data_IF_773593753766
#
_entry.id   IF_773593753766
#
_cell.length_a   1.000
_cell.length_b   1.000
_cell.length_c   1.000
_cell.angle_alpha   90.00
_cell.angle_beta   90.00
_cell.angle_gamma   90.00
#
_symmetry.space_group_name_H-M   'P 1'
#
loop_
_entity.id
_entity.type
_entity.pdbx_description
1 polymer ?
#
# COMPACT_ATOMS: atom_id res chain seq x y z
N UNK A 1 16.45 0.75 18.20
CA UNK A 1 15.41 0.95 18.16
C UNK A 1 14.61 -0.30 17.34
N UNK A 2 13.91 -0.70 17.99
CA UNK A 2 13.56 -2.27 17.62
C UNK A 2 13.01 -2.13 16.66
N UNK A 3 12.93 -3.41 15.25
CA UNK A 3 12.40 -3.81 14.00
C UNK A 3 11.06 -3.80 14.12
N UNK A 4 10.02 -2.55 14.15
CA UNK A 4 9.00 -2.48 14.81
C UNK A 4 7.67 -2.88 13.26
N UNK A 5 8.52 -3.07 12.44
CA UNK A 5 7.69 -3.34 10.69
C UNK A 5 7.79 -4.45 10.48
N UNK A 6 8.77 -5.52 10.89
CA UNK A 6 8.36 -6.14 10.14
C UNK A 6 7.39 -7.57 11.03
N UNK A 7 6.99 -7.73 12.34
CA UNK A 7 5.59 -7.67 12.88
C UNK A 7 4.32 -7.29 12.47
N UNK A 8 4.41 -6.49 12.32
CA UNK A 8 3.24 -5.88 11.91
C UNK A 8 2.56 -6.10 10.42
N UNK A 9 3.79 -6.12 9.67
CA UNK A 9 3.51 -6.89 8.56
C UNK A 9 3.27 -8.12 8.20
N UNK A 10 4.00 -9.46 9.42
CA UNK A 10 3.23 -10.17 9.29
C UNK A 10 2.12 -10.92 10.08
N UNK A 11 1.80 -10.01 11.51
CA UNK A 11 0.32 -10.14 11.45
C UNK A 11 -0.55 -10.21 10.59
N UNK A 12 -0.47 -8.82 9.55
CA UNK A 12 -1.49 -8.66 8.33
C UNK A 12 -1.77 -9.90 7.82
N UNK A 13 -0.13 -10.28 7.40
CA UNK A 13 -0.13 -11.08 6.19
C UNK A 13 -0.91 -12.53 6.56
N UNK A 14 -0.83 -12.96 7.78
CA UNK A 14 -1.22 -14.41 8.36
C UNK A 14 -2.88 -14.10 8.61
N UNK A 15 -3.01 -13.31 9.07
CA UNK A 15 -5.06 -12.75 9.20
C UNK A 15 -5.85 -12.81 7.74
N UNK A 16 -4.66 -12.36 7.00
CA UNK A 16 -5.61 -12.37 5.70
C UNK A 16 -4.97 -13.75 4.94
N UNK A 17 -3.91 -14.49 5.39
CA UNK A 17 -4.24 -16.08 5.13
C UNK A 17 -5.31 -17.07 5.97
N UNK A 18 -5.55 -16.39 6.98
CA UNK A 18 -6.92 -16.96 7.63
C UNK A 18 -7.81 -16.72 7.09
N UNK A 19 -8.03 -15.89 5.84
CA UNK A 19 -9.56 -15.10 5.76
C UNK A 19 -10.20 -14.00 6.34
N UNK A 20 -9.64 -13.79 8.16
CA UNK A 20 -10.31 -12.50 8.49
C UNK A 20 -10.11 -11.22 8.04
N UNK A 21 -11.29 -10.42 7.91
CA UNK A 21 -10.69 -9.16 7.53
C UNK A 21 -10.27 -7.68 8.19
N UNK A 22 -8.84 -7.64 7.56
CA UNK A 22 -7.95 -6.66 8.82
C UNK A 22 -7.99 -5.13 8.30
N UNK A 23 -9.09 -4.62 9.32
CA UNK A 23 -8.56 -3.01 8.75
C UNK A 23 -7.29 -2.25 9.85
N UNK A 24 -6.74 -0.88 9.02
CA UNK A 24 -5.77 -0.48 9.68
C UNK A 24 -4.19 -1.27 8.71
N UNK A 25 -4.54 -1.93 7.43
CA UNK A 25 -3.88 -2.56 6.19
C UNK A 25 -3.77 -1.53 5.52
N UNK A 26 -3.26 0.14 5.92
CA UNK A 26 -3.20 0.93 4.55
C UNK A 26 -2.44 0.66 3.62
N UNK A 27 -0.98 -0.13 3.82
CA UNK A 27 0.00 -0.32 3.01
C UNK A 27 -0.52 -1.61 1.70
N UNK A 28 -1.12 -2.33 1.86
CA UNK A 28 -1.55 -2.99 1.23
C UNK A 28 -3.36 -2.71 0.58
N UNK A 29 -3.63 -1.81 1.03
CA UNK A 29 -4.59 -0.70 0.33
C UNK A 29 -4.38 -0.10 -0.53
N UNK A 30 -3.11 0.87 -0.25
CA UNK A 30 -2.41 1.66 -0.94
C UNK A 30 -2.34 0.77 -2.87
N UNK A 31 -1.83 -0.17 -2.48
CA UNK A 31 -0.94 -0.68 -3.72
C UNK A 31 -2.33 -1.08 -4.80
N UNK A 32 -3.85 -1.12 -4.15
CA UNK A 32 -5.02 -1.40 -5.22
C UNK A 32 -5.23 -0.34 -5.41
N UNK A 33 -5.40 0.63 -4.67
CA UNK A 33 -5.91 2.33 -4.90
C UNK A 33 -4.73 3.24 -5.98
N UNK A 34 -3.11 2.59 -5.86
CA UNK A 34 -2.47 3.01 -6.61
C UNK A 34 -2.79 2.92 -7.91
N UNK A 35 -2.91 1.49 -7.93
CA UNK A 35 -3.43 0.42 -9.16
C UNK A 35 -4.94 1.32 -10.25
N UNK A 36 -5.26 1.57 -9.18
CA UNK A 36 -6.68 2.06 -9.60
C UNK A 36 -6.88 3.92 -10.34
N UNK A 37 -5.63 4.61 -9.28
CA UNK A 37 -5.22 5.88 -10.24
C UNK A 37 -4.51 5.80 -10.86
N UNK A 38 -3.37 5.23 -11.55
CA UNK A 38 -2.69 4.91 -12.46
C UNK A 38 -3.76 4.99 -13.91
N UNK A 39 -4.49 3.61 -13.56
CA UNK A 39 -5.49 3.42 -14.64
C UNK A 39 -6.57 4.57 -14.63
N UNK A 40 -7.15 4.80 -13.86
CA UNK A 40 -7.93 6.01 -14.05
C UNK A 40 -7.23 7.65 -14.95
N UNK A 41 -6.15 7.82 -14.37
CA UNK A 41 -5.26 8.85 -14.92
C UNK A 41 -5.32 8.86 -16.32
N UNK A 42 -4.99 6.85 -17.20
CA UNK A 42 -5.00 6.72 -18.17
C UNK A 42 -6.03 7.25 -19.08
N UNK A 43 -7.37 6.56 -18.58
CA UNK A 43 -8.88 6.93 -19.28
C UNK A 43 -8.85 8.72 -18.97
N UNK A 44 -8.19 9.01 -18.12
CA UNK A 44 -8.40 10.48 -18.17
C UNK A 44 -7.50 11.10 -19.16
N UNK A 45 -6.59 10.95 -19.39
CA UNK A 45 -5.71 11.20 -20.76
C UNK A 45 -6.46 10.89 -22.22
N UNK A 46 -6.85 9.66 -22.27
CA UNK A 46 -7.77 9.10 -23.55
C UNK A 46 -9.08 9.88 -23.40
N UNK A 47 -9.98 10.34 -22.51
CA UNK A 47 -10.93 11.14 -22.81
C UNK A 47 -10.62 12.87 -23.15
N UNK A 48 -9.09 13.29 -22.79
CA UNK A 48 -8.62 14.54 -22.78
C UNK A 48 -7.15 14.50 -23.27
N UNK A 49 -6.77 13.45 -24.08
CA UNK A 49 -5.48 14.10 -24.78
C UNK A 49 -4.70 15.43 -24.10
N UNK A 50 -5.45 16.52 -24.19
CA UNK A 50 -4.37 17.89 -23.52
C UNK A 50 -4.13 18.16 -22.18
N UNK A 51 -4.83 17.09 -21.19
CA UNK A 51 -4.58 16.75 -19.91
C UNK A 51 -3.07 16.30 -20.03
N UNK A 52 -2.28 17.19 -19.61
CA UNK A 52 -0.78 17.04 -19.22
C UNK A 52 -0.74 15.99 -17.89
N UNK A 53 -1.20 16.59 -16.99
CA UNK A 53 -1.21 15.81 -15.45
C UNK A 53 -1.45 14.05 -15.79
N UNK A 54 -2.49 14.14 -16.20
CA UNK A 54 -2.88 12.78 -16.46
C UNK A 54 -1.75 11.57 -17.53
N UNK A 55 -1.47 12.20 -18.38
CA UNK A 55 -0.51 12.19 -19.26
C UNK A 55 1.28 11.61 -18.59
N UNK A 56 1.19 12.80 -18.02
CA UNK A 56 2.74 12.83 -16.78
C UNK A 56 2.28 12.12 -15.89
N UNK A 57 1.29 11.41 -15.12
CA UNK A 57 1.12 10.32 -14.15
C UNK A 57 1.39 9.09 -14.65
N UNK A 58 0.54 8.90 -15.97
CA UNK A 58 0.51 7.48 -16.68
C UNK A 58 1.85 6.94 -17.28
N UNK A 59 2.94 8.15 -17.77
CA UNK A 59 4.19 7.64 -18.01
C UNK A 59 5.24 7.47 -16.89
N UNK A 60 4.89 7.89 -15.48
CA UNK A 60 5.54 7.95 -13.78
C UNK A 60 4.83 6.45 -13.78
N UNK A 61 3.63 5.80 -13.83
CA UNK A 61 3.17 4.76 -13.37
C UNK A 61 3.91 3.58 -14.11
N UNK A 62 3.64 2.30 -13.19
CA UNK A 62 4.30 1.34 -13.84
C UNK A 62 3.73 0.72 -14.89
N UNK A 63 2.65 1.35 -15.89
CA UNK A 63 2.44 0.78 -16.98
C UNK A 63 3.57 1.33 -18.04
N UNK A 64 4.36 2.38 -18.50
CA UNK A 64 5.45 2.87 -18.92
C UNK A 64 7.05 2.80 -18.33
N UNK A 65 6.59 3.38 -16.52
CA UNK A 65 8.12 2.80 -15.56
C UNK A 65 8.94 4.15 -15.97
N UNK A 66 8.36 5.22 -17.15
CA UNK A 66 9.42 6.28 -16.72
C UNK A 66 10.18 7.02 -15.74
N UNK A 67 11.48 7.47 -16.19
CA UNK A 67 12.20 8.06 -14.51
C UNK A 67 11.59 9.82 -15.08
N UNK A 68 11.67 10.28 -13.66
CA UNK A 68 11.70 11.65 -13.26
C UNK A 68 12.25 12.49 -14.19
N UNK A 69 13.47 12.33 -14.71
CA UNK A 69 14.65 12.78 -15.47
C UNK A 69 13.99 12.64 -17.20
N UNK A 70 13.97 11.69 -17.30
CA UNK A 70 13.11 11.43 -18.93
C UNK A 70 11.53 12.34 -19.33
N UNK A 71 10.83 12.42 -18.02
CA UNK A 71 9.88 12.86 -18.29
C UNK A 71 9.90 14.47 -17.93
N UNK A 72 10.96 15.02 -17.10
CA UNK A 72 11.50 15.98 -17.37
C UNK A 72 11.82 16.65 -18.41
N UNK A 73 13.15 16.12 -19.44
CA UNK A 73 13.34 16.55 -20.79
C UNK A 73 12.17 16.79 -21.42
N UNK A 74 11.55 15.76 -21.21
CA UNK A 74 10.63 15.86 -22.43
C UNK A 74 9.27 17.37 -21.80
N UNK A 75 8.98 17.44 -20.98
CA UNK A 75 8.37 18.57 -20.50
C UNK A 75 8.91 19.73 -20.02
N UNK A 76 10.22 19.68 -20.24
CA UNK A 76 10.92 21.36 -19.85
C UNK A 76 11.04 22.05 -21.59
N UNK A 77 10.90 23.28 -21.31
CA UNK A 77 10.94 23.96 -22.40
C UNK A 77 10.26 23.87 -23.57
N UNK A 78 8.88 22.84 -23.35
CA UNK A 78 7.95 22.27 -24.39
C UNK A 78 7.36 23.30 -24.90
N UNK A 79 6.68 23.60 -26.20
CA UNK A 79 5.34 24.32 -26.87
C UNK A 79 4.63 23.19 -27.10
N UNK A 80 3.14 23.97 -26.57
CA UNK A 80 1.94 22.89 -26.53
C UNK A 80 1.66 22.02 -25.48
N UNK A 81 1.31 20.79 -25.53
CA UNK A 81 0.82 20.05 -24.55
C UNK A 81 1.97 18.75 -24.55
N UNK A 82 2.03 18.28 -23.80
CA UNK A 82 3.10 17.00 -23.20
C UNK A 82 2.14 16.21 -24.40
N UNK A 83 1.64 15.71 -25.11
CA UNK A 83 1.15 14.91 -26.03
C UNK A 83 1.75 15.41 -27.37
N UNK A 84 1.65 16.31 -27.60
CA UNK A 84 2.24 17.04 -28.71
C UNK A 84 3.82 16.63 -28.85
N UNK A 85 4.45 16.93 -27.42
CA UNK A 85 5.76 17.11 -27.74
C UNK A 85 6.32 15.78 -27.94
N UNK A 86 5.33 14.54 -26.91
CA UNK A 86 5.83 12.90 -27.05
C UNK A 86 5.76 12.59 -28.51
N UNK A 87 4.85 13.00 -29.29
CA UNK A 87 4.81 12.95 -30.47
C UNK A 87 5.71 13.45 -31.42
N UNK A 88 6.33 14.24 -31.32
CA UNK A 88 7.90 14.96 -31.51
C UNK A 88 9.15 14.24 -31.33
N UNK A 89 8.63 13.49 -30.39
CA UNK A 89 10.11 12.42 -29.97
C UNK A 89 9.73 11.15 -30.51
N UNK A 90 9.10 10.28 -31.63
CA UNK A 90 8.91 9.47 -32.03
C UNK A 90 10.22 8.29 -32.21
N UNK A 91 11.38 8.85 -32.50
CA UNK A 91 12.63 8.12 -32.80
C UNK A 91 12.83 7.82 -30.83
N UNK A 92 12.37 8.44 -29.88
CA UNK A 92 13.03 7.99 -28.68
C UNK A 92 12.26 7.17 -27.68
N UNK A 93 11.05 7.80 -28.14
CA UNK A 93 9.67 7.17 -27.53
C UNK A 93 8.89 6.17 -28.04
N UNK A 94 9.13 5.78 -29.23
CA UNK A 94 8.13 5.15 -30.20
C UNK A 94 7.34 3.59 -30.02
N UNK A 95 7.91 2.96 -28.47
CA UNK A 95 7.33 2.35 -27.88
C UNK A 95 5.99 2.24 -27.39
N UNK A 96 6.27 3.70 -26.62
CA UNK A 96 5.47 4.01 -25.72
C UNK A 96 4.44 4.70 -26.43
N UNK A 97 4.71 5.65 -27.73
CA UNK A 97 3.42 6.03 -28.01
C UNK A 97 3.08 5.06 -29.10
N UNK A 98 3.57 3.92 -29.67
CA UNK A 98 2.64 2.94 -30.53
C UNK A 98 1.40 2.55 -29.88
N UNK A 99 1.78 2.28 -28.09
CA UNK A 99 0.83 1.86 -27.17
C UNK A 99 -0.15 2.75 -26.99
N UNK A 100 -0.06 4.28 -26.54
CA UNK A 100 -0.94 5.23 -26.59
C UNK A 100 -1.89 5.57 -27.42
N UNK A 101 -1.03 5.67 -29.02
CA UNK A 101 -1.93 6.01 -30.26
C UNK A 101 -2.67 4.65 -30.61
N UNK A 102 -2.50 3.59 -30.40
CA UNK A 102 -3.35 2.17 -30.83
C UNK A 102 -4.66 2.48 -29.81
N UNK A 103 -4.61 3.10 -28.18
CA UNK A 103 -5.74 3.26 -27.50
C UNK A 103 -6.20 4.62 -27.68
N UNK A 104 -5.81 5.63 -28.49
CA UNK A 104 -5.96 6.56 -28.40
C UNK A 104 -7.14 6.40 -29.72
N UNK A 105 -6.84 5.79 -30.58
CA UNK A 105 -7.18 4.77 -31.79
C UNK A 105 -8.55 4.47 -31.85
N UNK A 106 -8.73 3.84 -30.42
CA UNK A 106 -9.34 2.82 -29.77
C UNK A 106 -10.56 3.71 -28.77
N UNK A 107 -10.57 4.81 -28.61
CA UNK A 107 -11.15 5.34 -26.85
C UNK A 107 -12.18 6.45 -27.75
N UNK A 108 -12.75 6.08 -29.05
CA UNK A 108 -14.12 6.52 -29.55
C UNK A 108 -14.97 5.46 -29.63
N UNK A 109 -14.61 3.93 -29.66
CA UNK A 109 -15.26 3.43 -30.26
C UNK A 109 -15.45 1.83 -28.93
N UNK A 110 -14.51 2.00 -28.06
CA UNK A 110 -14.27 1.08 -26.89
C UNK A 110 -15.09 1.03 -25.97
N UNK A 111 -16.22 0.51 -25.49
CA UNK A 111 -16.48 0.65 -23.92
C UNK A 111 -15.34 0.99 -22.82
N UNK A 112 -15.84 1.52 -21.42
CA UNK A 112 -15.02 1.54 -20.18
C UNK A 112 -14.04 0.38 -20.14
N UNK A 113 -14.85 -0.29 -19.61
CA UNK A 113 -14.37 -2.20 -19.48
C UNK A 113 -13.52 -2.81 -20.72
N UNK A 114 -14.23 -2.97 -21.84
CA UNK A 114 -13.40 -3.44 -23.26
C UNK A 114 -11.73 -2.13 -23.04
N UNK A 115 -11.28 -1.25 -22.58
CA UNK A 115 -10.70 -0.20 -23.02
C UNK A 115 -9.71 -0.75 -21.82
N UNK A 116 -10.54 -0.79 -20.63
CA UNK A 116 -9.07 -1.35 -19.56
C UNK A 116 -8.78 -2.75 -19.74
N UNK A 117 -9.57 -3.57 -19.97
CA UNK A 117 -9.12 -4.70 -20.70
C UNK A 117 -7.75 -5.14 -21.78
N UNK A 118 -8.09 -4.01 -22.93
CA UNK A 118 -7.21 -3.98 -24.00
C UNK A 118 -5.77 -3.46 -23.21
N UNK A 119 -5.97 -3.03 -22.06
CA UNK A 119 -4.61 -1.85 -21.27
C UNK A 119 -4.28 -3.40 -20.59
N UNK A 120 -4.94 -3.99 -19.72
CA UNK A 120 -4.22 -4.83 -18.84
C UNK A 120 -3.94 -6.04 -19.21
N UNK A 121 -4.17 -7.01 -20.89
CA UNK A 121 -3.80 -8.15 -21.69
C UNK A 121 -3.24 -7.93 -22.77
N UNK A 122 -3.48 -7.15 -23.78
CA UNK A 122 -2.95 -6.67 -24.88
C UNK A 122 -1.65 -5.64 -25.02
N UNK A 123 -1.41 -4.76 -23.83
CA UNK A 123 -0.76 -3.95 -23.51
C UNK A 123 0.08 -4.71 -22.22
N UNK A 124 -0.38 -5.36 -22.15
CA UNK A 124 0.50 -6.23 -20.63
C UNK A 124 0.84 -5.42 -19.19
N UNK A 125 -0.26 -4.72 -19.61
CA UNK A 125 -0.57 -3.47 -18.42
C UNK A 125 -0.94 -4.47 -16.53
N UNK A 126 -1.46 -5.83 -17.02
CA UNK A 126 -1.41 -6.52 -15.79
C UNK A 126 -0.20 -6.37 -14.98
N UNK A 127 0.54 -7.29 -15.86
CA UNK A 127 1.95 -8.32 -15.25
C UNK A 127 2.83 -6.71 -15.16
N UNK A 128 2.54 -5.73 -15.61
CA UNK A 128 3.50 -4.41 -15.22
C UNK A 128 3.21 -3.68 -13.63
N UNK A 129 1.88 -3.86 -13.64
CA UNK A 129 1.35 -2.78 -12.48
C UNK A 129 1.98 -4.10 -11.05
N UNK A 130 1.11 -5.36 -11.37
CA UNK A 130 1.34 -6.22 -10.51
C UNK A 130 2.94 -6.17 -9.82
N UNK A 131 3.90 -6.52 -10.87
CA UNK A 131 5.01 -6.50 -10.55
C UNK A 131 5.77 -5.42 -9.63
N UNK A 132 5.54 -4.45 -9.68
CA UNK A 132 5.51 -3.18 -9.22
C UNK A 132 4.91 -2.93 -7.86
N UNK A 133 4.15 -3.45 -7.74
CA UNK A 133 2.74 -2.57 -6.58
C UNK A 133 2.40 -4.30 -5.77
N UNK A 134 2.64 -4.83 -6.46
CA UNK A 134 2.37 -6.36 -5.71
C UNK A 134 1.31 -6.89 -5.83
N UNK A 135 0.83 -7.86 -5.37
CA UNK A 135 -0.30 -8.88 -5.75
C UNK A 135 -1.79 -8.27 -5.20
N UNK A 136 -1.71 -7.34 -4.28
CA UNK A 136 -2.95 -6.24 -3.89
C UNK A 136 -3.50 -5.71 -4.89
N UNK A 137 -2.60 -5.22 -6.13
CA UNK A 137 -2.60 -4.53 -6.95
C UNK A 137 -4.13 -5.09 -7.74
N UNK A 138 -3.93 -6.50 -8.08
CA UNK A 138 -5.20 -7.20 -8.72
C UNK A 138 -6.56 -7.17 -7.98
N UNK A 139 -6.46 -7.27 -6.67
CA UNK A 139 -7.57 -6.67 -6.15
C UNK A 139 -8.33 -5.19 -6.47
N UNK A 140 -7.31 -4.00 -6.61
CA UNK A 140 -7.68 -3.36 -7.07
C UNK A 140 -7.90 -2.77 -8.62
N UNK A 141 -7.68 -3.91 -9.48
CA UNK A 141 -7.63 -3.70 -10.93
C UNK A 141 -9.23 -4.63 -11.02
N UNK A 142 -9.29 -5.54 -10.66
CA UNK A 142 -10.69 -6.33 -10.73
C UNK A 142 -11.48 -5.68 -9.89
N UNK A 143 -11.52 -4.83 -8.48
CA UNK A 143 -12.62 -4.26 -8.52
C UNK A 143 -13.20 -2.66 -9.52
N UNK A 144 -11.45 -2.43 -10.38
CA UNK A 144 -12.02 -1.11 -10.86
C UNK A 144 -12.70 -2.01 -12.11
N UNK A 145 -12.72 -3.11 -12.83
CA UNK A 145 -12.85 -3.58 -14.01
C UNK A 145 -14.44 -4.19 -13.33
N UNK A 146 -14.92 -4.70 -12.18
CA UNK A 146 -16.19 -4.72 -12.17
C UNK A 146 -16.99 -3.66 -11.70
N UNK A 147 -16.41 -2.03 -11.26
CA UNK A 147 -16.89 -1.06 -11.40
C UNK A 147 -17.67 -0.60 -12.98
N UNK A 148 -16.76 -0.81 -13.61
CA UNK A 148 -16.70 -0.96 -15.44
C UNK A 148 -17.96 -1.46 -15.28
N UNK A 149 -18.22 -2.70 -15.06
CA UNK A 149 -18.92 -3.63 -16.05
C UNK A 149 -20.63 -2.99 -15.40
N UNK A 150 -20.47 -2.47 -13.97
CA UNK A 150 -21.68 -2.31 -13.55
C UNK A 150 -22.19 -0.51 -13.98
N UNK A 151 -21.21 0.37 -14.20
CA UNK A 151 -21.28 1.70 -15.11
C UNK A 151 -22.07 0.80 -16.38
N UNK A 152 -21.51 0.12 -17.22
CA UNK A 152 -22.29 -0.28 -18.61
C UNK A 152 -23.52 -0.51 -18.65
N UNK A 153 -23.94 -1.57 -17.33
CA UNK A 153 -25.25 -1.85 -17.67
C UNK A 153 -26.60 -1.07 -17.32
N UNK A 154 -25.94 0.24 -16.58
CA UNK A 154 -26.85 1.49 -15.69
C UNK A 154 -26.90 2.26 -16.87
N UNK A 155 -25.81 2.47 -17.70
CA UNK A 155 -25.80 3.85 -18.76
C UNK A 155 -25.07 3.77 -19.94
N UNK A 156 -25.06 4.66 -20.88
CA UNK A 156 -24.79 4.90 -22.24
C UNK A 156 -23.22 4.56 -21.74
N UNK A 157 -22.56 4.09 -22.09
CA UNK A 157 -21.00 3.67 -22.03
C UNK A 157 -20.24 4.83 -22.79
N UNK A 158 -19.53 5.91 -22.20
CA UNK A 158 -18.73 6.88 -22.67
C UNK A 158 -17.43 6.42 -21.97
N UNK A 159 -16.05 6.43 -22.11
CA UNK A 159 -15.03 7.40 -21.30
C UNK A 159 -15.40 8.20 -20.10
N UNK A 160 -15.58 9.58 -20.62
CA UNK A 160 -16.12 10.57 -19.77
C UNK A 160 -16.98 10.76 -18.66
N UNK A 161 -18.11 10.11 -18.93
CA UNK A 161 -19.29 9.52 -18.20
C UNK A 161 -19.14 8.51 -17.17
N UNK A 162 -17.94 7.45 -18.04
CA UNK A 162 -17.25 6.79 -16.56
C UNK A 162 -16.33 7.19 -15.72
N UNK A 163 -15.32 7.93 -15.89
CA UNK A 163 -14.81 9.48 -15.20
C UNK A 163 -15.86 9.98 -14.38
N UNK A 164 -16.64 10.54 -14.38
CA UNK A 164 -18.04 11.34 -14.30
C UNK A 164 -18.20 10.42 -12.52
N UNK A 165 -18.61 9.25 -12.95
CA UNK A 165 -19.58 8.37 -12.16
C UNK A 165 -18.67 7.65 -11.44
N UNK A 166 -17.44 7.26 -11.78
CA UNK A 166 -16.39 6.93 -11.05
C UNK A 166 -16.06 7.67 -9.99
N UNK A 167 -15.85 9.15 -9.84
CA UNK A 167 -15.42 9.94 -9.14
C UNK A 167 -16.75 10.52 -8.16
N UNK A 168 -18.28 10.51 -8.36
CA UNK A 168 -19.29 10.76 -7.59
C UNK A 168 -19.19 9.41 -6.84
N UNK A 169 -18.85 8.56 -7.16
CA UNK A 169 -19.08 6.89 -6.80
C UNK A 169 -18.00 6.49 -5.20
N UNK A 170 -16.68 7.46 -5.34
CA UNK A 170 -15.82 7.30 -4.65
C UNK A 170 -15.68 8.59 -3.12
N UNK A 171 -16.81 9.56 -3.74
CA UNK A 171 -17.15 10.93 -2.68
C UNK A 171 -18.24 10.18 -1.85
N UNK A 172 -19.03 9.40 -2.37
CA UNK A 172 -20.07 8.24 -1.61
C UNK A 172 -19.05 7.36 -0.62
N UNK A 173 -18.09 6.64 -0.80
CA UNK A 173 -17.75 5.45 -0.36
C UNK A 173 -16.19 6.70 0.49
N UNK A 174 -16.18 7.28 0.60
CA UNK A 174 -15.21 7.80 1.42
C UNK A 174 -15.98 9.19 2.63
N UNK A 175 -17.30 9.10 2.47
CA UNK A 175 -18.14 9.63 3.21
C UNK A 175 -18.60 8.30 4.69
N UNK A 176 -18.80 6.80 4.09
CA UNK A 176 -19.34 5.95 4.70
C UNK A 176 -17.90 5.18 5.50
N UNK A 177 -16.74 5.49 4.99
CA UNK A 177 -15.37 5.04 5.60
C UNK A 177 -15.42 5.48 7.27
N UNK A 178 -16.35 6.64 7.62
CA UNK A 178 -16.11 6.63 9.31
C UNK A 178 -16.92 5.82 9.71
N UNK A 179 -17.46 4.81 9.55
CA UNK A 179 -18.11 4.14 10.22
C UNK A 179 -17.26 2.21 9.69
N UNK A 180 -16.90 2.04 11.03
CA UNK A 180 -15.78 1.02 10.53
C UNK A 180 -16.95 -0.58 10.99
N UNK A 181 -17.03 -1.09 9.86
CA UNK A 181 -17.39 -2.55 9.95
C UNK A 181 -16.76 -3.61 10.70
N UNK A 182 -17.51 -4.77 10.58
CA UNK A 182 -16.91 -5.99 10.91
C UNK A 182 -15.62 -6.59 11.08
N UNK A 183 -14.39 -5.56 10.98
CA UNK A 183 -12.79 -6.09 11.03
C UNK A 183 -12.04 -5.99 12.07
N UNK A 184 -11.08 -6.62 11.61
CA UNK A 184 -9.79 -6.78 13.01
C UNK A 184 -9.13 -5.86 12.60
N UNK A 185 -9.21 -4.74 13.66
CA UNK A 185 -8.22 -3.57 13.47
C UNK A 185 -6.57 -3.48 13.96
N UNK A 186 -5.55 -3.61 13.12
CA UNK A 186 -4.16 -3.32 13.93
C UNK A 186 -3.52 -2.27 13.82
N UNK A 187 -3.24 -1.81 14.62
CA UNK A 187 -2.45 -0.68 15.06
C UNK A 187 -1.25 -0.49 15.85
N UNK A 188 -0.72 0.59 16.03
CA UNK A 188 0.54 1.12 17.23
C UNK A 188 -0.26 1.29 18.54
N UNK A 189 0.02 0.85 19.70
CA UNK A 189 -0.21 1.50 21.09
C UNK A 189 -0.69 2.82 21.05
N UNK A 190 0.10 3.80 20.22
CA UNK A 190 0.04 5.61 20.31
C UNK A 190 -1.39 5.63 19.48
N UNK A 191 -1.31 4.86 18.40
CA UNK A 191 -2.62 5.29 17.56
C UNK A 191 -3.97 4.59 17.97
N UNK A 192 -3.61 3.93 19.47
CA UNK A 192 -5.42 3.11 20.08
C UNK A 192 -5.63 4.30 20.84
N UNK A 193 -4.99 5.53 20.75
CA UNK A 193 -4.95 6.29 22.05
C UNK A 193 -6.70 6.72 22.04
N UNK A 194 -7.43 6.84 22.85
CA UNK A 194 -8.93 7.26 23.00
C UNK A 194 -9.77 6.31 22.30
N UNK A 195 -9.38 5.19 21.63
CA UNK A 195 -9.97 3.86 21.26
C UNK A 195 -10.46 3.03 21.98
N UNK A 196 -11.52 2.77 21.97
CA UNK A 196 -11.75 1.07 23.05
C UNK A 196 -12.68 0.44 22.22
N UNK A 197 -12.33 -0.96 22.55
CA UNK A 197 -12.86 -2.26 21.91
C UNK A 197 -13.10 -3.27 23.16
N UNK A 198 -13.98 -4.01 22.89
CA UNK A 198 -14.30 -5.15 23.57
C UNK A 198 -13.34 -6.32 23.77
N UNK A 199 -12.61 -6.47 22.65
CA UNK A 199 -11.50 -7.04 22.71
C UNK A 199 -10.06 -6.68 22.23
N UNK A 200 -8.99 -6.53 22.84
CA UNK A 200 -7.87 -5.86 22.50
C UNK A 200 -6.51 -6.91 22.73
N UNK A 201 -5.54 -7.07 21.57
CA UNK A 201 -4.76 -8.16 21.53
C UNK A 201 -3.36 -7.66 21.37
N UNK A 202 -2.88 -7.55 22.17
CA UNK A 202 -0.91 -6.83 22.61
C UNK A 202 0.01 -7.87 22.22
N UNK A 203 0.42 -8.13 20.97
CA UNK A 203 1.47 -8.82 20.82
C UNK A 203 2.71 -8.62 21.13
N UNK A 204 3.70 -8.93 21.17
CA UNK A 204 5.24 -8.85 21.59
C UNK A 204 5.30 -8.30 22.94
N UNK A 205 4.73 -8.61 24.25
CA UNK A 205 4.70 -8.57 25.34
C UNK A 205 6.20 -8.93 26.24
N UNK A 206 7.01 -9.73 25.29
CA UNK A 206 8.16 -10.71 26.13
C UNK A 206 9.02 -9.30 26.74
N UNK A 207 9.75 -9.30 27.71
CA UNK A 207 10.74 -8.39 28.17
C UNK A 207 12.07 -8.78 26.84
N UNK A 208 12.45 -7.71 26.37
CA UNK A 208 13.19 -7.60 26.14
C UNK A 208 14.88 -7.64 27.09
N UNK A 209 15.88 -8.74 27.46
CA UNK A 209 16.43 -8.91 28.22
C UNK A 209 17.45 -7.11 27.60
N UNK A 210 18.07 -6.65 28.32
CA UNK A 210 18.69 -5.60 27.85
C UNK A 210 20.35 -6.22 27.38
N UNK A 211 21.13 -5.67 26.59
CA UNK A 211 22.27 -6.39 26.70
C UNK A 211 23.10 -5.87 28.41
N UNK A 212 22.94 -5.12 28.92
CA UNK A 212 23.36 -5.05 30.15
C UNK A 212 23.01 -6.17 31.14
N UNK A 213 21.67 -7.03 31.23
CA UNK A 213 21.31 -8.33 31.55
C UNK A 213 22.21 -9.60 30.92
N UNK A 214 22.26 -9.58 30.07
CA UNK A 214 22.94 -10.24 28.75
C UNK A 214 24.57 -10.46 29.58
N UNK A 215 25.23 -9.41 29.44
CA UNK A 215 26.60 -9.32 30.23
C UNK A 215 26.31 -9.81 31.65
N UNK A 216 25.96 -9.48 32.39
CA UNK A 216 25.96 -9.61 33.66
C UNK A 216 25.69 -11.30 34.32
N UNK A 217 24.65 -11.93 33.30
CA UNK A 217 24.66 -13.09 33.66
C UNK A 217 26.12 -13.66 33.23
N UNK A 218 26.95 -13.41 32.45
CA UNK A 218 28.23 -13.44 31.94
C UNK A 218 29.20 -13.67 32.60
N UNK A 219 29.33 -12.70 33.80
CA UNK A 219 30.29 -12.59 34.63
C UNK A 219 30.14 -13.17 35.75
N UNK A 220 29.07 -14.16 36.24
CA UNK A 220 28.42 -14.45 37.19
C UNK A 220 28.73 -16.05 37.16
N UNK A 221 29.40 -16.38 36.67
CA UNK A 221 30.38 -18.25 36.57
C UNK A 221 31.16 -18.03 37.34
N UNK A 222 31.58 -17.96 38.77
CA UNK A 222 32.55 -18.08 39.19
C UNK A 222 32.73 -19.90 39.33
N UNK A 223 33.72 -20.43 39.56
CA UNK A 223 33.63 -21.87 39.92
C UNK A 223 33.56 -21.95 41.65
N UNK A 224 32.56 -22.65 42.21
CA UNK A 224 32.23 -23.38 43.29
C UNK A 224 32.69 -24.44 43.53
N UNK A 225 33.73 -24.99 44.14
CA UNK A 225 34.13 -26.90 44.45
C UNK A 225 33.03 -27.22 44.90
N UNK A 226 33.24 -28.51 44.23
CA UNK A 226 31.96 -29.50 44.99
C UNK A 226 31.77 -29.80 46.46
N UNK A 227 30.39 -29.34 46.93
CA UNK A 227 30.14 -29.61 48.29
C UNK A 227 28.27 -30.41 47.89
N UNK A 228 28.76 -31.53 48.19
CA UNK A 228 27.48 -32.48 48.13
C UNK A 228 26.71 -31.66 49.39
N UNK A 229 25.50 -31.96 49.39
CA UNK A 229 24.33 -32.02 50.03
C UNK A 229 22.92 -30.74 49.78
N UNK A 230 22.23 -31.04 49.63
CA UNK A 230 20.80 -29.63 49.30
C UNK A 230 19.86 -29.42 50.52
N UNK A 231 20.65 -28.11 50.90
CA UNK A 231 20.21 -27.51 51.86
C UNK A 231 18.59 -25.98 51.32
N UNK A 232 17.80 -26.38 51.69
CA UNK A 232 16.41 -25.75 51.29
C UNK A 232 16.33 -24.23 52.12
N UNK A 233 15.99 -22.86 51.39
CA UNK A 233 15.66 -21.95 51.90
C UNK A 233 16.18 -20.98 51.58
N UNK A 234 15.98 -19.69 50.69
CA UNK A 234 16.73 -18.33 50.04
C UNK A 234 16.52 -17.43 51.60
N UNK A 235 17.90 -17.12 51.88
CA UNK A 235 17.84 -16.05 52.70
C UNK A 235 18.38 -14.90 52.08
N UNK A 236 18.33 -13.62 52.77
CA UNK A 236 18.72 -12.68 51.90
C UNK A 236 17.94 -11.02 52.10
N UNK A 237 17.28 -10.61 53.32
CA UNK A 237 16.79 -10.02 53.09
C UNK A 237 17.77 -8.68 53.26
N UNK A 238 17.77 -7.20 52.97
CA UNK A 238 18.45 -5.67 52.58
C UNK A 238 18.85 -5.69 54.20
N UNK A 239 20.28 -4.75 54.32
CA UNK A 239 20.53 -3.90 55.14
C UNK A 239 20.07 -2.93 55.18
N UNK A 240 19.45 -2.11 55.89
CA UNK A 240 19.58 -0.41 56.18
C UNK A 240 19.05 0.10 57.57
N UNK A 241 20.07 1.08 58.16
CA UNK A 241 19.72 2.20 59.49
C UNK A 241 19.58 1.53 60.85
N UNK A 242 20.77 1.95 61.80
CA UNK A 242 20.60 2.26 63.05
C UNK A 242 19.74 3.34 63.45
N UNK A 243 19.07 3.32 64.07
CA UNK A 243 19.17 4.40 65.36
C UNK A 243 18.29 4.00 66.42
N UNK A 244 18.79 4.93 67.65
CA UNK A 244 18.45 4.27 68.86
C UNK A 244 17.23 5.09 69.35
N UNK A 245 16.33 4.23 70.44
CA UNK A 245 15.80 4.95 71.74
C UNK A 245 15.70 5.86 72.34
N UNK A 246 14.91 6.41 73.33
CA UNK A 246 14.18 5.27 74.14
C UNK A 246 12.62 5.26 74.28
#
# INVERSE_FOLDING_TARGET
VQRRSELFHGIIRELKAAGLPVAGADRLRMGGELAVKDLTALLSFLAAPEDDLSLAAVLRSPLFGWSEDALFRLAHDRQGSLWQALRGQEATYGATLAVLSDLLDRADFLRPYEMLERVLTRHDGRRRIVARLGAEAEEGIDALLAQALAYERGEVPSLPGFLAWLAAAEVEIKRQTGAAGDAVRVMSVHGAKGLQAPLVILPDTAATESPLNRALRKTCRRPQPRCARPCATPCGRSASGCSTSP
#
